data_IF_251614503121
#
_entry.id   IF_251614503121
#
_cell.length_a   1.000
_cell.length_b   1.000
_cell.length_c   1.000
_cell.angle_alpha   90.00
_cell.angle_beta   90.00
_cell.angle_gamma   90.00
#
_symmetry.space_group_name_H-M   'P 1'
#
loop_
_entity.id
_entity.type
_entity.pdbx_description
1 polymer ?
#
# COMPACT_ATOMS: atom_id res chain seq x y z
N UNK A 1 8.58 -11.23 -26.85
CA UNK A 1 9.17 -10.86 -25.84
C UNK A 1 9.00 -12.46 -25.11
N UNK A 2 10.02 -13.02 -24.75
CA UNK A 2 9.91 -14.22 -23.60
C UNK A 2 9.55 -14.47 -22.20
N UNK A 3 8.24 -14.38 -22.24
CA UNK A 3 7.74 -14.68 -20.78
C UNK A 3 8.82 -14.95 -19.53
N UNK A 4 9.35 -14.25 -18.60
CA UNK A 4 10.63 -13.72 -17.90
C UNK A 4 9.92 -14.81 -16.41
N UNK A 5 10.52 -15.97 -15.92
CA UNK A 5 9.90 -15.95 -15.01
C UNK A 5 10.57 -15.81 -13.86
N UNK A 6 9.88 -14.78 -13.34
CA UNK A 6 10.38 -14.25 -11.74
C UNK A 6 9.57 -14.91 -10.89
N UNK A 7 10.78 -15.17 -9.99
CA UNK A 7 10.85 -16.07 -8.98
C UNK A 7 11.18 -16.10 -7.72
N UNK A 8 11.73 -14.09 -7.21
CA UNK A 8 11.78 -13.54 -6.36
C UNK A 8 10.88 -13.40 -5.45
N UNK A 9 10.80 -13.59 -3.70
CA UNK A 9 10.17 -12.86 -2.93
C UNK A 9 9.24 -11.79 -3.44
N UNK A 10 9.63 -10.88 -4.13
CA UNK A 10 9.64 -9.76 -3.81
C UNK A 10 10.83 -8.78 -4.94
N UNK A 11 10.06 -8.25 -6.13
CA UNK A 11 8.95 -8.14 -6.88
C UNK A 11 8.80 -9.21 -7.00
N UNK A 12 7.39 -9.23 -7.20
CA UNK A 12 6.81 -10.40 -8.12
C UNK A 12 6.24 -10.15 -9.64
N UNK A 13 5.72 -11.03 -10.33
CA UNK A 13 4.84 -10.99 -11.68
C UNK A 13 3.52 -10.57 -11.20
N UNK A 14 3.30 -9.17 -11.98
CA UNK A 14 2.06 -8.15 -12.00
C UNK A 14 0.95 -8.90 -12.52
N UNK A 15 -0.13 -9.05 -11.61
CA UNK A 15 -1.48 -9.42 -12.77
C UNK A 15 -2.15 -8.55 -13.47
N UNK A 16 -2.17 -8.89 -14.57
CA UNK A 16 -2.84 -8.30 -15.94
C UNK A 16 -3.34 -6.89 -15.57
N UNK A 17 -4.42 -7.44 -15.00
CA UNK A 17 -5.28 -6.18 -14.29
C UNK A 17 -4.40 -4.63 -13.98
N UNK A 18 -4.14 -5.40 -13.00
CA UNK A 18 -3.02 -4.27 -12.47
C UNK A 18 -2.07 -4.31 -13.61
N UNK A 19 -1.70 -3.92 -14.33
CA UNK A 19 -0.90 -3.56 -15.45
C UNK A 19 -0.92 -2.80 -15.98
N UNK A 20 -2.60 -3.13 -16.75
CA UNK A 20 -3.32 -1.96 -17.52
C UNK A 20 -3.80 -0.93 -16.80
N UNK A 21 -3.84 -1.30 -15.15
CA UNK A 21 -4.41 0.22 -14.87
C UNK A 21 -3.05 1.01 -14.27
N UNK A 22 -2.36 0.75 -14.30
CA UNK A 22 -0.97 1.29 -14.32
C UNK A 22 -0.35 2.01 -15.49
N UNK A 23 -0.78 2.05 -16.92
CA UNK A 23 -0.55 2.13 -17.74
C UNK A 23 -1.59 3.22 -18.35
N UNK A 24 -2.70 3.73 -17.54
CA UNK A 24 -3.76 5.00 -17.81
C UNK A 24 -3.07 6.12 -17.24
N UNK A 25 -3.65 6.92 -17.90
CA UNK A 25 -3.38 8.55 -17.64
C UNK A 25 -3.66 8.67 -15.33
N UNK A 26 -1.99 9.31 -15.01
CA UNK A 26 -2.77 9.20 -13.74
C UNK A 26 -3.56 10.30 -13.25
N UNK A 27 -4.40 9.78 -12.33
CA UNK A 27 -5.44 10.75 -11.84
C UNK A 27 -4.72 12.25 -10.57
N UNK A 28 -5.76 13.19 -10.81
CA UNK A 28 -5.25 13.99 -10.13
C UNK A 28 -5.91 14.07 -8.57
N UNK A 29 -4.60 13.52 -7.29
CA UNK A 29 -4.70 13.45 -6.07
C UNK A 29 -5.86 14.11 -5.54
N UNK A 30 -6.52 15.01 -5.69
CA UNK A 30 -7.40 15.69 -5.31
C UNK A 30 -8.85 16.03 -6.08
N UNK A 31 -9.19 15.21 -7.00
CA UNK A 31 -9.99 15.19 -7.90
C UNK A 31 -11.19 14.52 -7.28
N UNK A 32 -12.71 14.38 -7.19
CA UNK A 32 -13.38 13.62 -6.38
C UNK A 32 -13.38 12.03 -7.17
N UNK A 33 -13.14 11.88 -8.26
CA UNK A 33 -12.37 10.50 -8.36
C UNK A 33 -12.00 9.78 -8.07
N UNK A 34 -10.24 10.70 -7.38
CA UNK A 34 -9.44 9.89 -6.79
C UNK A 34 -9.78 9.74 -5.26
N UNK A 35 -10.39 10.53 -4.46
CA UNK A 35 -11.06 10.46 -3.46
C UNK A 35 -12.24 9.12 -3.39
N UNK A 36 -13.03 9.28 -4.08
CA UNK A 36 -13.39 7.43 -4.00
C UNK A 36 -12.93 6.80 -4.28
N UNK A 37 -11.68 6.96 -5.34
CA UNK A 37 -10.63 5.23 -5.44
C UNK A 37 -9.80 4.88 -4.18
N UNK A 38 -9.72 5.95 -3.20
CA UNK A 38 -9.05 5.80 -2.35
C UNK A 38 -9.44 5.28 -1.15
N UNK A 39 -11.38 5.77 -0.96
CA UNK A 39 -12.21 5.00 0.40
C UNK A 39 -12.27 3.43 -0.11
N UNK A 40 -12.43 3.27 -1.38
CA UNK A 40 -12.62 2.06 -1.55
C UNK A 40 -11.60 1.07 -1.22
N UNK A 41 -10.39 1.79 -1.43
CA UNK A 41 -9.18 0.77 -1.32
C UNK A 41 -8.84 0.90 0.16
N UNK A 42 -8.67 2.05 0.97
CA UNK A 42 -8.68 1.38 2.26
C UNK A 42 -10.00 0.32 3.24
N UNK A 43 -11.47 0.48 2.48
CA UNK A 43 -11.99 -0.06 2.73
C UNK A 43 -11.90 -1.76 2.73
N UNK A 44 -11.38 -1.73 1.27
CA UNK A 44 -10.54 -3.05 1.19
C UNK A 44 -9.58 -3.69 1.66
N UNK A 45 -8.90 -2.49 2.09
CA UNK A 45 -7.65 -3.20 3.57
C UNK A 45 -7.54 -3.59 4.47
N UNK A 46 -9.16 -2.99 5.00
CA UNK A 46 -9.69 -3.10 6.57
C UNK A 46 -10.03 -4.88 6.24
N UNK A 47 -11.18 -5.30 4.95
CA UNK A 47 -10.92 -6.42 5.04
C UNK A 47 -9.57 -7.06 5.01
N UNK A 48 -8.52 -6.86 3.82
CA UNK A 48 -7.55 -7.50 4.25
C UNK A 48 -6.32 -7.83 5.46
N UNK A 49 -6.72 -6.72 6.11
CA UNK A 49 -6.24 -6.97 7.58
C UNK A 49 -7.07 -7.32 8.92
N UNK A 50 -8.24 -7.49 8.79
CA UNK A 50 -9.07 -8.14 9.33
C UNK A 50 -9.50 -6.97 10.40
N UNK A 51 -9.48 -5.46 10.08
CA UNK A 51 -9.30 -4.62 11.24
C UNK A 51 -10.63 -3.96 10.62
N UNK A 52 -11.08 -3.26 12.45
CA UNK A 52 -11.88 -2.31 12.45
C UNK A 52 -11.62 -0.93 12.55
N UNK A 53 -10.41 -0.94 12.88
CA UNK A 53 -9.86 0.57 13.05
C UNK A 53 -9.65 1.05 11.48
N UNK A 54 -8.67 1.80 11.80
CA UNK A 54 -8.68 2.91 10.15
C UNK A 54 -7.19 2.65 9.87
N UNK A 55 -6.86 2.55 8.54
CA UNK A 55 -5.71 1.82 7.60
C UNK A 55 -5.30 3.40 6.82
N UNK A 56 -3.83 3.51 7.47
CA UNK A 56 -3.03 4.82 6.89
C UNK A 56 -1.98 4.09 5.34
N UNK A 57 -2.65 4.51 4.26
CA UNK A 57 -2.13 4.31 3.28
C UNK A 57 -0.37 5.30 3.11
N UNK A 58 0.25 4.76 3.15
CA UNK A 58 2.10 5.52 2.80
C UNK A 58 2.27 5.40 1.26
N UNK A 59 2.71 6.73 0.95
CA UNK A 59 3.54 6.66 0.06
C UNK A 59 5.42 6.47 0.01
N UNK A 60 5.35 5.11 0.92
CA UNK A 60 6.96 4.39 1.29
C UNK A 60 6.73 3.12 0.88
N UNK A 61 7.98 2.47 1.11
CA UNK A 61 8.00 0.98 1.11
C UNK A 61 7.72 0.45 2.55
N UNK A 62 7.84 -0.60 2.67
CA UNK A 62 7.39 -1.34 3.88
C UNK A 62 8.39 -0.90 5.18
N UNK A 63 9.56 -0.73 4.71
CA UNK A 63 10.60 -0.14 5.66
C UNK A 63 10.11 1.38 6.41
N UNK A 64 9.60 2.29 5.69
CA UNK A 64 8.95 3.36 5.41
C UNK A 64 7.77 3.31 6.80
N UNK A 65 7.09 2.43 6.53
CA UNK A 65 5.73 1.70 7.40
C UNK A 65 6.27 1.52 8.34
N UNK A 66 6.99 0.63 8.80
CA UNK A 66 7.88 0.06 9.81
C UNK A 66 8.57 1.05 10.95
N UNK A 67 8.96 2.31 10.27
CA UNK A 67 9.55 3.32 11.03
C UNK A 67 8.47 4.05 11.27
N UNK A 68 7.78 4.50 10.22
CA UNK A 68 6.21 5.16 11.19
C UNK A 68 5.56 4.57 11.75
N UNK A 69 5.46 2.93 12.21
CA UNK A 69 5.32 2.59 13.17
C UNK A 69 5.71 2.86 14.36
N UNK A 70 7.15 2.51 14.35
CA UNK A 70 7.85 2.03 15.84
C UNK A 70 7.74 4.04 16.49
N UNK A 71 8.17 5.04 15.63
CA UNK A 71 8.76 6.15 15.85
C UNK A 71 7.36 7.30 16.70
N UNK A 72 6.01 6.68 15.89
CA UNK A 72 5.03 7.31 16.48
C UNK A 72 4.41 6.64 18.06
N UNK A 73 4.65 4.96 18.38
CA UNK A 73 4.15 4.30 18.93
C UNK A 73 4.62 3.57 19.96
N UNK A 74 6.09 4.29 20.12
CA UNK A 74 7.53 3.77 20.85
C UNK A 74 7.68 5.44 21.02
N UNK A 75 7.66 6.09 22.65
CA UNK A 75 8.66 7.12 22.95
C UNK A 75 10.13 6.97 23.36
N UNK A 76 11.15 7.55 23.35
CA UNK A 76 12.68 8.00 23.65
C UNK A 76 12.60 7.48 25.07
N UNK A 77 13.30 5.77 24.91
CA UNK A 77 13.34 5.14 26.60
C UNK A 77 11.87 4.36 26.75
N UNK A 78 11.21 4.60 25.58
CA UNK A 78 10.00 3.20 25.76
C UNK A 78 10.71 2.12 25.72
N UNK A 79 9.76 0.87 26.35
CA UNK A 79 10.44 -0.53 25.71
C UNK A 79 9.30 -1.20 25.21
N UNK A 80 9.79 -1.45 23.87
CA UNK A 80 9.35 -2.61 22.92
C UNK A 80 9.72 -4.00 22.96
N UNK A 81 8.93 -4.73 22.94
CA UNK A 81 9.06 -6.66 23.07
C UNK A 81 9.25 -7.17 21.25
#
# INVERSE_FOLDING_TARGET
>A
MHDFRLLTPGPTKLPEQSRLALARQVIHHRSEEFRQLLAEVLEGLKYVFQTRNDVLLLASSGTGAMEAAVVNLVPPGGKAI
#
